data_IF_915677675474
#
_entry.id   IF_915677675474
#
_cell.length_a   1.000
_cell.length_b   1.000
_cell.length_c   1.000
_cell.angle_alpha   90.00
_cell.angle_beta   90.00
_cell.angle_gamma   90.00
#
_symmetry.space_group_name_H-M   'P 1'
#
loop_
_entity.id
_entity.type
_entity.pdbx_description
1 polymer ?
#
# COMPACT_ATOMS: atom_id res chain seq x y z
N UNK A 1 41.31 -22.81 15.51
CA UNK A 1 40.08 -22.63 15.02
C UNK A 1 39.37 -20.84 15.47
N UNK A 2 39.35 -20.06 14.73
CA UNK A 2 39.14 -18.93 15.01
C UNK A 2 37.32 -18.94 15.15
N UNK A 3 36.60 -18.21 16.03
CA UNK A 3 35.30 -18.37 16.23
C UNK A 3 35.50 -17.10 15.38
N UNK A 4 34.44 -17.20 14.19
CA UNK A 4 33.85 -15.69 13.64
C UNK A 4 32.75 -15.97 14.73
N UNK A 5 33.03 -14.08 15.61
CA UNK A 5 31.85 -13.92 16.14
C UNK A 5 30.78 -13.22 15.32
N UNK A 6 30.19 -13.64 14.88
CA UNK A 6 28.65 -13.16 14.37
C UNK A 6 27.94 -12.92 15.27
N UNK A 7 28.34 -11.43 15.51
CA UNK A 7 27.22 -10.65 16.24
C UNK A 7 25.91 -10.75 15.75
N UNK A 8 25.21 -10.90 17.20
CA UNK A 8 23.81 -11.41 16.49
C UNK A 8 23.18 -9.84 16.55
N UNK A 9 23.16 -9.04 15.46
CA UNK A 9 22.60 -8.33 15.12
C UNK A 9 21.13 -8.77 15.06
N UNK A 10 20.39 -9.13 15.74
CA UNK A 10 19.00 -8.89 15.52
C UNK A 10 18.34 -7.88 15.13
N UNK A 11 18.64 -7.41 13.86
CA UNK A 11 17.84 -6.42 13.00
C UNK A 11 16.23 -7.16 12.62
N UNK A 12 14.91 -6.80 13.81
CA UNK A 12 14.10 -6.95 13.34
C UNK A 12 13.78 -6.51 12.31
N UNK A 13 13.48 -7.40 11.32
CA UNK A 13 13.18 -6.73 10.04
C UNK A 13 11.81 -6.33 9.97
N UNK A 14 11.17 -5.20 9.83
CA UNK A 14 9.96 -4.57 8.96
C UNK A 14 9.51 -5.28 8.53
N UNK A 15 7.88 -6.17 8.57
CA UNK A 15 7.41 -6.65 7.49
C UNK A 15 6.11 -5.79 6.95
N UNK A 16 6.71 -5.32 5.96
CA UNK A 16 5.86 -4.36 4.97
C UNK A 16 5.16 -4.96 3.80
N UNK A 17 3.91 -4.81 3.64
CA UNK A 17 3.08 -5.07 2.68
C UNK A 17 2.20 -3.94 1.83
N UNK A 18 2.69 -3.64 0.64
CA UNK A 18 2.17 -2.68 -0.32
C UNK A 18 0.99 -3.41 -1.22
N UNK A 19 -0.42 -2.74 -1.23
CA UNK A 19 -1.93 -3.39 -1.69
C UNK A 19 -1.77 -2.38 -3.08
N UNK A 20 -1.90 -2.80 -3.59
CA UNK A 20 -1.92 -2.28 -5.00
C UNK A 20 -3.97 -2.06 -5.67
N UNK A 21 -4.35 -1.31 -5.86
CA UNK A 21 -5.97 -1.36 -5.70
C UNK A 21 -6.17 -0.92 -6.83
N UNK A 22 -6.82 -1.17 -7.94
CA UNK A 22 -7.43 -0.90 -9.10
C UNK A 22 -7.43 -1.52 -10.40
N UNK A 23 -8.11 -1.16 -11.56
CA UNK A 23 -7.98 -1.50 -12.77
C UNK A 23 -7.27 -1.61 -13.42
N UNK A 24 -5.46 -1.72 -13.96
CA UNK A 24 -5.41 -1.31 -15.29
C UNK A 24 -5.55 -1.07 -16.56
N UNK A 25 -6.32 -1.45 -16.77
CA UNK A 25 -7.32 -1.62 -18.06
C UNK A 25 -8.34 0.07 -18.57
N UNK A 26 -8.19 0.47 -17.05
CA UNK A 26 -9.23 1.91 -16.54
C UNK A 26 -8.24 2.99 -16.51
N UNK A 27 -6.91 2.71 -17.36
CA UNK A 27 -6.27 4.35 -17.43
C UNK A 27 -5.66 4.53 -16.07
N UNK A 28 -5.59 5.37 -15.93
CA UNK A 28 -5.15 6.15 -13.90
C UNK A 28 -5.31 5.08 -12.88
N UNK A 29 -6.51 4.58 -13.02
CA UNK A 29 -6.94 3.64 -11.92
C UNK A 29 -6.29 2.35 -11.93
N UNK A 30 -5.21 2.50 -12.95
CA UNK A 30 -3.78 1.38 -12.68
C UNK A 30 -2.72 1.67 -12.06
N UNK A 31 -2.75 3.10 -11.41
CA UNK A 31 -1.49 3.72 -10.85
C UNK A 31 -1.02 3.16 -9.34
N UNK A 32 -2.12 2.40 -8.86
CA UNK A 32 -1.52 1.49 -7.74
C UNK A 32 -1.15 0.54 -8.32
N UNK A 33 -0.91 -0.31 -8.70
CA UNK A 33 -0.54 -1.56 -9.62
C UNK A 33 0.82 -1.38 -10.07
N UNK A 34 1.07 0.09 -10.92
CA UNK A 34 2.11 0.21 -11.51
C UNK A 34 2.99 0.87 -10.34
N UNK A 35 2.75 1.74 -9.23
CA UNK A 35 3.82 1.64 -8.20
C UNK A 35 3.74 0.19 -7.36
N UNK A 36 2.96 -0.54 -7.22
CA UNK A 36 3.54 -1.55 -6.78
C UNK A 36 4.63 -2.58 -7.27
N UNK A 37 4.58 -3.15 -8.73
CA UNK A 37 5.30 -3.52 -9.36
C UNK A 37 6.11 -2.94 -9.71
N UNK A 38 6.59 -1.30 -9.55
CA UNK A 38 8.05 -0.47 -9.28
C UNK A 38 8.62 -1.07 -8.25
N UNK A 39 8.01 -1.02 -6.91
CA UNK A 39 8.45 -1.63 -5.66
C UNK A 39 9.05 -2.82 -5.65
N UNK A 40 8.01 -3.93 -6.27
CA UNK A 40 8.65 -5.37 -6.26
C UNK A 40 10.26 -5.19 -6.75
N UNK A 41 10.13 -4.82 -7.90
CA UNK A 41 11.84 -4.88 -8.87
C UNK A 41 12.82 -4.44 -7.94
N UNK A 42 12.34 -3.75 -6.90
CA UNK A 42 13.91 -2.92 -6.19
C UNK A 42 14.34 -4.15 -5.39
N UNK A 43 13.10 -5.08 -4.77
CA UNK A 43 13.54 -6.13 -3.94
C UNK A 43 14.27 -5.68 -2.47
N UNK A 44 13.21 -4.74 -1.77
CA UNK A 44 13.52 -4.32 -0.88
C UNK A 44 13.04 -5.70 0.41
N UNK A 45 14.14 -5.44 1.37
CA UNK A 45 14.28 -6.72 2.06
C UNK A 45 13.37 -6.20 3.36
N UNK A 46 12.01 -7.54 3.35
CA UNK A 46 10.76 -7.37 4.24
C UNK A 46 9.42 -6.83 3.73
N UNK A 47 9.93 -6.47 2.27
CA UNK A 47 8.47 -6.24 1.77
C UNK A 47 8.07 -7.25 0.54
N UNK A 48 6.52 -7.28 0.69
CA UNK A 48 5.35 -8.00 -0.35
C UNK A 48 4.88 -7.12 -0.75
N UNK A 49 4.04 -7.74 -2.18
CA UNK A 49 3.98 -7.00 -2.84
C UNK A 49 2.37 -7.40 -3.18
N UNK A 50 1.25 -6.91 -3.32
CA UNK A 50 -0.14 -7.64 -3.64
C UNK A 50 -0.89 -6.13 -4.25
N UNK A 51 -1.32 -6.75 -5.46
CA UNK A 51 -2.30 -6.29 -6.42
C UNK A 51 -3.00 -6.74 -7.02
N UNK A 52 -4.49 -6.14 -6.80
CA UNK A 52 -5.93 -6.74 -6.73
C UNK A 52 -6.36 -5.31 -6.93
N UNK A 53 -7.88 -5.93 -8.20
CA UNK A 53 -8.74 -4.82 -8.58
C UNK A 53 -9.96 -4.33 -7.49
N UNK A 54 -9.85 -5.42 -6.51
CA UNK A 54 -10.84 -5.04 -5.12
C UNK A 54 -10.66 -5.80 -4.22
N UNK A 55 -10.48 -4.95 -2.97
CA UNK A 55 -10.35 -5.54 -2.03
C UNK A 55 -11.38 -6.68 -1.38
N UNK A 56 -10.79 -7.70 -0.78
CA UNK A 56 -11.47 -9.09 -0.08
C UNK A 56 -11.69 -8.71 0.90
N UNK A 57 -12.38 -8.93 1.62
CA UNK A 57 -12.17 -9.73 3.43
C UNK A 57 -11.53 -10.54 3.73
N UNK A 58 -11.08 -11.40 2.80
CA UNK A 58 -10.73 -12.94 2.87
C UNK A 58 -9.19 -12.73 3.13
N UNK A 59 -8.61 -11.22 2.21
CA UNK A 59 -7.43 -10.57 2.62
C UNK A 59 -6.55 -10.80 4.35
N UNK A 60 -8.00 -10.36 5.52
CA UNK A 60 -7.82 -10.05 6.36
C UNK A 60 -6.74 -10.95 7.38
N UNK A 61 -6.80 -12.45 6.88
CA UNK A 61 -5.72 -13.14 7.66
C UNK A 61 -4.31 -13.02 7.25
N UNK A 62 -4.13 -12.38 5.99
CA UNK A 62 -2.70 -12.54 5.85
C UNK A 62 -2.34 -11.08 5.60
N UNK A 63 -2.91 -10.19 5.57
CA UNK A 63 -2.45 -8.95 6.27
C UNK A 63 -2.24 -8.55 7.56
N UNK A 64 -2.72 -9.73 8.37
CA UNK A 64 -2.37 -9.58 10.07
C UNK A 64 -1.21 -9.97 10.21
N UNK A 65 -0.37 -10.79 9.33
CA UNK A 65 1.13 -11.12 9.48
C UNK A 65 2.01 -9.79 9.46
N UNK A 66 1.58 -8.37 9.21
CA UNK A 66 2.45 -7.35 8.53
C UNK A 66 2.78 -6.88 9.63
N UNK A 67 3.85 -6.21 9.50
CA UNK A 67 3.75 -5.31 10.74
C UNK A 67 3.21 -3.91 10.56
N UNK A 68 3.22 -3.77 9.06
CA UNK A 68 2.64 -2.42 8.76
C UNK A 68 1.86 -2.67 7.07
N UNK A 69 0.24 -1.93 6.88
CA UNK A 69 0.38 -2.38 4.98
C UNK A 69 0.18 -1.20 4.66
N UNK A 70 0.25 -0.97 3.44
CA UNK A 70 0.33 0.68 2.66
C UNK A 70 -1.12 0.02 1.57
N UNK A 71 -2.33 0.27 1.77
CA UNK A 71 -2.96 0.55 0.69
C UNK A 71 -2.76 1.62 -0.28
N UNK A 72 -3.10 1.47 -1.52
CA UNK A 72 -2.16 2.66 -3.07
C UNK A 72 -3.16 2.33 -3.97
N UNK A 73 -3.71 3.20 -3.77
CA UNK A 73 -5.41 3.22 -4.64
C UNK A 73 -5.31 4.91 -5.72
N UNK A 74 -5.27 4.80 -7.00
CA UNK A 74 -5.46 6.12 -7.65
C UNK A 74 -7.26 6.96 -6.94
N UNK A 75 -6.58 8.03 -7.41
CA UNK A 75 -8.01 9.15 -6.99
C UNK A 75 -8.42 10.06 -7.38
N UNK A 76 -9.33 10.22 -8.25
CA UNK A 76 -9.73 11.78 -8.91
C UNK A 76 -9.79 12.84 -8.28
N UNK A 77 -9.95 13.02 -6.91
CA UNK A 77 -10.29 13.93 -5.80
C UNK A 77 -8.85 14.54 -5.32
N UNK A 78 -7.77 13.74 -5.19
CA UNK A 78 -6.42 14.21 -5.22
C UNK A 78 -5.80 14.48 -6.16
N UNK A 79 -5.25 16.12 -5.83
CA UNK A 79 -4.60 16.83 -6.71
C UNK A 79 -3.00 16.00 -6.89
N UNK A 80 -2.54 15.40 -6.00
CA UNK A 80 -0.78 15.23 -6.06
C UNK A 80 -0.99 13.74 -5.56
N UNK A 81 -0.52 13.84 -4.44
CA UNK A 81 -0.85 12.19 -3.76
C UNK A 81 -1.01 12.75 -2.48
N UNK A 82 -1.06 11.94 -1.80
CA UNK A 82 -1.21 11.71 -0.45
C UNK A 82 -0.47 10.40 0.33
N UNK A 83 0.22 10.30 1.87
CA UNK A 83 0.17 9.43 2.33
C UNK A 83 0.43 9.62 4.11
N UNK A 84 -1.03 9.23 4.08
CA UNK A 84 -1.72 9.19 5.82
C UNK A 84 -1.81 7.82 6.22
N UNK A 85 -1.46 7.71 7.96
CA UNK A 85 -2.12 6.44 8.61
C UNK A 85 -3.56 6.36 7.94
N UNK A 86 -4.38 5.28 8.11
CA UNK A 86 -5.41 5.13 7.81
C UNK A 86 -6.48 4.97 9.30
N UNK A 87 -7.06 5.80 9.60
CA UNK A 87 -8.45 6.25 10.43
C UNK A 87 -9.17 4.65 10.21
N UNK A 88 -9.16 3.99 11.71
CA UNK A 88 -10.46 3.31 11.74
C UNK A 88 -11.32 3.63 12.22
N UNK A 89 -11.46 4.85 13.08
CA UNK A 89 -12.54 5.41 13.34
C UNK A 89 -13.45 6.31 13.14
N UNK A 90 -13.92 5.73 11.49
CA UNK A 90 -14.38 6.31 10.79
C UNK A 90 -15.87 7.07 11.19
N UNK A 91 -16.24 7.99 11.12
CA UNK A 91 -18.00 8.75 11.35
C UNK A 91 -17.43 9.58 10.06
N UNK A 92 -16.92 9.51 9.43
CA UNK A 92 -17.05 10.41 7.67
C UNK A 92 -16.75 9.65 6.27
N UNK A 93 -16.81 8.13 6.43
CA UNK A 93 -16.81 7.65 5.47
C UNK A 93 -17.43 7.86 4.32
N UNK A 94 -17.64 7.97 2.86
CA UNK A 94 -18.05 8.26 1.95
C UNK A 94 -18.75 6.77 1.51
N UNK A 95 -19.89 6.61 1.71
CA UNK A 95 -20.31 4.99 1.44
C UNK A 95 -20.03 4.33 0.20
N UNK A 96 -19.12 4.75 -0.35
CA UNK A 96 -18.72 4.26 -1.84
C UNK A 96 -17.13 4.08 -2.41
N UNK A 97 -16.64 4.79 -1.43
CA UNK A 97 -15.55 4.84 -1.08
C UNK A 97 -14.21 3.77 -1.30
N UNK A 98 -13.34 3.27 -2.16
CA UNK A 98 -12.24 2.00 -1.24
C UNK A 98 -12.26 2.23 0.00
N UNK A 99 -11.36 3.50 0.61
CA UNK A 99 -11.82 3.54 1.88
C UNK A 99 -12.21 3.05 2.88
N UNK A 100 -13.64 2.50 2.27
CA UNK A 100 -14.64 2.44 3.68
C UNK A 100 -14.22 0.66 3.16
N UNK A 101 -13.83 0.24 2.44
CA UNK A 101 -13.55 -0.95 1.98
C UNK A 101 -12.31 -1.14 3.04
N UNK A 102 -11.25 -0.34 2.69
CA UNK A 102 -10.03 -0.46 3.83
C UNK A 102 -9.79 -0.64 5.24
N UNK A 103 -10.87 0.39 5.83
CA UNK A 103 -11.01 0.61 7.37
C UNK A 103 -12.11 -0.66 7.97
N UNK A 104 -12.29 -1.29 7.07
CA UNK A 104 -13.41 -3.06 7.39
C UNK A 104 -12.69 -3.58 7.08
N UNK A 105 -11.29 -3.81 6.56
CA UNK A 105 -10.88 -5.15 6.55
C UNK A 105 -9.48 -4.71 7.52
N UNK A 106 -9.04 -3.47 7.93
CA UNK A 106 -7.98 -3.09 9.18
C UNK A 106 -8.84 -3.62 10.74
N UNK A 107 -10.23 -3.00 10.56
CA UNK A 107 -10.66 -3.57 11.76
C UNK A 107 -11.00 -5.13 11.53
N UNK A 108 -11.36 -5.96 10.87
CA UNK A 108 -11.11 -7.01 10.83
C UNK A 108 -9.95 -7.85 11.28
N UNK A 109 -8.83 -7.89 10.80
CA UNK A 109 -7.27 -7.71 11.43
C UNK A 109 -7.27 -8.06 12.79
N UNK A 110 -7.65 -6.42 13.65
CA UNK A 110 -7.48 -6.41 14.88
C UNK A 110 -8.82 -6.97 15.33
N UNK A 111 -10.28 -7.59 14.84
CA UNK A 111 -10.94 -8.15 15.66
C UNK A 111 -10.88 -9.65 15.56
N UNK A 112 -10.53 -9.76 14.72
CA UNK A 112 -10.33 -11.49 14.25
C UNK A 112 -9.36 -12.45 14.48
N UNK A 113 -7.93 -11.56 14.01
CA UNK A 113 -6.84 -12.14 14.46
C UNK A 113 -5.99 -11.15 15.50
N UNK A 114 -6.28 -10.16 16.16
CA UNK A 114 -5.94 -9.52 17.49
C UNK A 114 -4.66 -9.12 16.52
N UNK A 115 -4.31 -8.38 15.20
CA UNK A 115 -3.27 -7.80 14.84
C UNK A 115 -2.79 -6.81 15.46
N UNK A 116 -1.94 -6.45 15.34
CA UNK A 116 -1.24 -4.98 15.50
C UNK A 116 -0.67 -4.49 14.67
N UNK A 117 -1.05 -4.68 13.44
CA UNK A 117 -0.82 -4.06 11.92
C UNK A 117 -1.48 -2.79 11.77
N UNK A 118 0.27 -1.76 11.56
CA UNK A 118 0.00 -0.62 11.50
C UNK A 118 -0.96 -0.71 9.84
N UNK A 119 -1.86 0.17 9.51
CA UNK A 119 -2.67 0.66 8.27
C UNK A 119 -2.46 2.32 7.40
N UNK A 120 -1.90 2.19 6.52
CA UNK A 120 -1.54 3.75 5.78
C UNK A 120 -2.55 3.37 4.38
N UNK A 121 -2.74 4.70 3.63
CA UNK A 121 -3.00 4.85 2.31
C UNK A 121 -2.48 5.81 1.84
N UNK A 122 -2.16 5.24 0.83
CA UNK A 122 -1.14 6.03 -0.17
C UNK A 122 -2.40 6.38 -1.20
N UNK A 123 -3.19 7.67 -1.43
CA UNK A 123 -3.83 8.34 -2.50
C UNK A 123 -2.72 8.96 -3.75
N UNK A 124 -3.38 8.42 -5.03
CA UNK A 124 -2.27 9.04 -6.19
C UNK A 124 -3.37 9.95 -7.10
N UNK A 125 -3.08 10.89 -7.06
CA UNK A 125 -4.29 12.20 -7.85
C UNK A 125 -4.25 11.44 -9.03
N UNK A 126 -4.91 12.01 -9.53
CA UNK A 126 -6.15 10.75 -11.24
C UNK A 126 -6.23 11.39 -12.10
N UNK A 127 -6.24 11.35 -13.31
CA UNK A 127 -6.87 12.28 -14.28
C UNK A 127 -8.67 11.82 -14.67
N UNK A 128 -8.60 10.44 -15.19
CA UNK A 128 -9.24 9.78 -15.66
C UNK A 128 -9.08 8.30 -15.34
N UNK A 129 -10.57 7.53 -15.55
CA UNK A 129 -10.72 6.11 -14.93
C UNK A 129 -11.43 5.63 -16.81
N UNK A 130 -11.14 6.06 -17.38
CA UNK A 130 -11.96 5.74 -19.01
C UNK A 130 -11.19 4.41 -19.03
N UNK A 131 -11.61 3.62 -20.11
CA UNK A 131 -10.76 2.54 -20.66
C UNK A 131 -9.75 2.74 -21.58
N UNK A 132 -8.69 2.31 -21.27
CA UNK A 132 -7.67 2.12 -21.75
C UNK A 132 -6.47 1.58 -21.34
N UNK A 133 -5.44 1.60 -21.61
CA UNK A 133 -4.02 1.17 -21.12
C UNK A 133 -3.09 2.24 -20.76
N UNK A 134 -2.26 2.18 -19.36
CA UNK A 134 -1.14 3.44 -19.20
C UNK A 134 -1.92 4.35 -18.75
N UNK A 135 -0.96 5.17 -17.79
CA UNK A 135 -1.48 6.37 -16.77
C UNK A 135 -1.11 7.53 -17.79
N UNK A 136 -2.29 8.40 -17.82
CA UNK A 136 -2.03 10.04 -18.10
C UNK A 136 -0.33 10.10 -17.67
N UNK A 137 0.00 11.14 -17.94
CA UNK A 137 1.72 12.16 -18.01
C UNK A 137 1.64 12.52 -16.47
N UNK A 138 0.55 13.07 -16.09
CA UNK A 138 0.38 13.89 -14.92
C UNK A 138 -0.14 12.80 -13.98
N UNK A 139 -0.32 11.68 -14.13
CA UNK A 139 -0.60 10.87 -13.10
C UNK A 139 0.32 9.90 -12.89
N UNK A 140 1.37 9.72 -13.96
CA UNK A 140 2.31 8.98 -14.14
C UNK A 140 3.36 9.65 -13.21
N UNK A 141 3.77 11.02 -13.04
CA UNK A 141 4.81 11.83 -12.03
C UNK A 141 4.40 11.96 -10.70
N UNK A 142 2.93 11.92 -10.53
CA UNK A 142 2.64 11.81 -9.03
C UNK A 142 2.50 10.11 -8.46
N UNK A 143 2.60 9.20 -9.47
CA UNK A 143 2.81 7.57 -9.19
C UNK A 143 4.74 7.65 -8.42
N UNK A 144 5.56 8.29 -9.34
CA UNK A 144 7.16 8.22 -9.54
C UNK A 144 7.31 9.09 -7.99
N UNK A 145 6.40 10.11 -7.99
CA UNK A 145 6.80 11.08 -6.99
C UNK A 145 6.48 10.24 -5.61
N UNK A 146 5.00 9.47 -5.77
CA UNK A 146 4.23 8.73 -4.27
C UNK A 146 5.39 7.65 -4.12
N UNK A 147 6.42 6.82 -4.95
CA UNK A 147 6.60 5.43 -4.71
C UNK A 147 8.46 6.19 -4.33
N UNK A 148 8.98 7.00 -4.80
CA UNK A 148 9.95 7.75 -4.45
C UNK A 148 10.00 7.77 -2.51
N UNK A 149 8.55 8.36 -2.28
CA UNK A 149 8.43 8.55 -0.78
C UNK A 149 8.31 7.22 -0.25
N UNK A 150 7.70 6.38 -0.77
CA UNK A 150 7.13 5.21 -0.13
C UNK A 150 8.70 4.55 0.30
N UNK A 151 9.17 4.05 -1.15
CA UNK A 151 10.39 3.70 -0.99
C UNK A 151 11.55 4.18 0.31
N UNK A 152 11.49 5.15 0.40
CA UNK A 152 12.22 5.75 1.34
C UNK A 152 11.73 5.49 3.39
N UNK A 153 10.73 5.64 3.00
CA UNK A 153 9.55 5.25 4.10
C UNK A 153 9.82 3.87 4.97
N UNK A 154 9.49 2.73 3.44
CA UNK A 154 9.84 1.20 3.32
C UNK A 154 10.91 1.18 4.41
N UNK A 155 12.71 1.94 3.81
CA UNK A 155 13.63 1.42 3.89
C UNK A 155 14.22 1.96 5.16
N UNK A 156 13.57 3.59 5.36
CA UNK A 156 13.98 3.66 7.27
C UNK A 156 13.83 2.78 7.76
N UNK A 157 14.58 2.64 9.21
CA UNK A 157 14.89 2.28 10.25
C UNK A 157 13.49 2.39 11.02
N UNK A 158 13.61 1.41 12.21
CA UNK A 158 12.28 1.48 13.11
C UNK A 158 12.64 2.28 14.01
#
# INVERSE_FOLDING_TARGET
MDKINVGDTNVNLILTCVVGIGNPLRGDDGAGAFVCRQLEEKNIAGLSVFITHQLDMGLAEELSRFDRVVFIDASLEESYFSFLPLSIDNKEVQPFSHQVNMGVLAGLCRQLFNSHTAFYVCAIGARSFEIGEGLSDTTMQHALAAMSQLESWIKAPA
#
